data_IF_244551525158
#
_entry.id   IF_244551525158
#
_cell.length_a   1.000
_cell.length_b   1.000
_cell.length_c   1.000
_cell.angle_alpha   90.00
_cell.angle_beta   90.00
_cell.angle_gamma   90.00
#
_symmetry.space_group_name_H-M   'P 1'
#
loop_
_entity.id
_entity.type
_entity.pdbx_description
1 polymer ?
#
# COMPACT_ATOMS: atom_id res chain seq x y z
N UNK A 1 5.33 64.19 -65.25
CA UNK A 1 5.28 64.65 -63.72
C UNK A 1 4.10 63.84 -63.57
N UNK A 2 4.29 63.11 -62.67
CA UNK A 2 3.47 62.63 -61.40
C UNK A 2 4.03 61.02 -60.63
N UNK A 3 4.47 61.57 -59.38
CA UNK A 3 5.27 60.62 -58.67
C UNK A 3 4.09 59.94 -57.47
N UNK A 4 3.57 58.56 -57.31
CA UNK A 4 3.14 58.51 -56.55
C UNK A 4 4.54 57.58 -54.95
N UNK A 5 4.87 58.24 -54.36
CA UNK A 5 4.50 58.31 -53.07
C UNK A 5 4.22 57.31 -52.18
N UNK A 6 5.32 56.31 -51.44
CA UNK A 6 5.39 55.58 -50.45
C UNK A 6 4.42 54.87 -49.65
N UNK A 7 3.88 53.31 -49.93
CA UNK A 7 2.80 52.95 -48.73
C UNK A 7 3.83 52.09 -48.11
N UNK A 8 3.24 52.49 -46.66
CA UNK A 8 3.50 52.83 -45.39
C UNK A 8 4.04 50.97 -45.04
N UNK A 9 5.21 51.73 -44.09
CA UNK A 9 5.18 50.34 -43.24
C UNK A 9 4.57 49.69 -42.15
N UNK A 10 4.33 48.59 -42.66
CA UNK A 10 3.22 47.48 -41.97
C UNK A 10 4.11 47.40 -40.42
N UNK A 11 3.58 48.43 -39.50
CA UNK A 11 4.42 47.45 -38.21
C UNK A 11 3.57 45.88 -37.65
N UNK A 12 4.30 45.26 -37.90
CA UNK A 12 3.74 43.50 -37.59
C UNK A 12 3.62 43.82 -35.84
N UNK A 13 2.52 44.23 -35.39
CA UNK A 13 2.08 44.53 -33.71
C UNK A 13 2.13 42.60 -33.28
N UNK A 14 3.49 42.62 -32.44
CA UNK A 14 3.47 41.31 -31.67
C UNK A 14 2.00 40.55 -31.31
N UNK A 15 1.12 40.25 -32.22
CA UNK A 15 -0.25 39.21 -30.92
C UNK A 15 0.47 38.52 -30.41
N UNK A 16 1.50 37.81 -30.31
CA UNK A 16 1.86 36.50 -30.14
C UNK A 16 2.09 36.60 -28.29
N UNK A 17 2.46 37.85 -27.35
CA UNK A 17 2.88 37.71 -26.02
C UNK A 17 1.02 37.12 -24.84
N UNK A 18 0.29 37.58 -24.94
CA UNK A 18 -1.37 37.71 -24.34
C UNK A 18 -1.37 35.82 -24.37
N UNK A 19 -1.74 35.57 -25.49
CA UNK A 19 -2.47 34.66 -25.17
C UNK A 19 -1.18 33.18 -24.71
N UNK A 20 0.01 33.52 -24.24
CA UNK A 20 0.95 32.66 -23.82
C UNK A 20 0.48 32.81 -22.10
N UNK A 21 0.61 33.61 -21.46
CA UNK A 21 -0.02 33.97 -19.86
C UNK A 21 -1.51 33.72 -19.72
N UNK A 22 -2.46 33.80 -20.33
CA UNK A 22 -3.91 33.40 -20.27
C UNK A 22 -3.65 31.68 -20.31
N UNK A 23 -2.82 30.92 -21.29
CA UNK A 23 -2.73 29.40 -20.89
C UNK A 23 -1.84 29.20 -19.60
N UNK A 24 -1.24 29.75 -19.33
CA UNK A 24 -0.02 29.98 -18.30
C UNK A 24 -0.90 30.09 -17.29
N UNK A 25 -2.22 30.76 -17.05
CA UNK A 25 -2.85 30.79 -16.08
C UNK A 25 -3.42 30.14 -15.82
N UNK A 26 -4.53 29.38 -16.85
CA UNK A 26 -5.11 28.08 -16.81
C UNK A 26 -4.67 27.15 -16.59
N UNK A 27 -2.93 26.48 -17.04
CA UNK A 27 -2.40 25.48 -16.55
C UNK A 27 -2.14 25.50 -15.41
N UNK A 28 -1.63 26.94 -14.51
CA UNK A 28 -1.61 26.71 -13.25
C UNK A 28 -3.10 26.61 -12.30
N UNK A 29 -4.12 27.55 -12.72
CA UNK A 29 -5.10 26.84 -12.33
C UNK A 29 -5.80 25.35 -12.13
N UNK A 30 -5.19 24.60 -13.35
CA UNK A 30 -5.34 23.14 -13.31
C UNK A 30 -4.62 22.32 -12.15
N UNK A 31 -3.22 22.93 -12.16
CA UNK A 31 -2.36 21.94 -11.54
C UNK A 31 -2.72 22.53 -10.12
N UNK A 32 -2.78 24.12 -9.58
CA UNK A 32 -3.18 24.06 -8.10
C UNK A 32 -4.80 24.09 -7.79
N UNK A 33 -5.45 24.36 -8.29
CA UNK A 33 -7.05 23.94 -8.59
C UNK A 33 -7.10 22.21 -7.99
N UNK A 34 -7.28 21.85 -6.57
CA UNK A 34 -7.44 20.66 -6.11
C UNK A 34 -8.29 20.43 -6.75
N UNK A 35 -8.34 19.33 -7.64
CA UNK A 35 -9.55 18.73 -8.39
C UNK A 35 -10.87 18.59 -7.65
N UNK A 36 -11.81 18.65 -7.60
CA UNK A 36 -13.44 19.09 -7.04
C UNK A 36 -13.69 17.58 -7.28
N UNK A 37 -13.31 16.37 -7.80
CA UNK A 37 -13.31 15.49 -8.37
C UNK A 37 -12.11 14.41 -7.57
N UNK A 38 -11.18 14.64 -6.84
CA UNK A 38 -10.61 14.10 -5.62
C UNK A 38 -11.49 14.41 -4.88
N UNK A 39 -12.50 13.42 -4.28
CA UNK A 39 -12.64 13.83 -3.18
C UNK A 39 -12.22 13.77 -2.04
N UNK A 40 -11.73 14.66 -0.90
CA UNK A 40 -10.40 14.40 0.17
C UNK A 40 -11.39 13.53 0.96
N UNK A 41 -11.84 12.45 0.72
CA UNK A 41 -11.77 11.36 1.49
C UNK A 41 -11.07 11.40 2.67
N UNK A 42 -10.50 11.70 3.49
CA UNK A 42 -9.53 12.15 4.57
C UNK A 42 -8.68 11.40 4.44
N UNK A 43 -7.43 11.22 3.48
CA UNK A 43 -6.32 10.37 3.86
C UNK A 43 -5.58 10.15 4.93
N UNK A 44 -6.09 11.54 5.61
CA UNK A 44 -5.56 11.82 6.97
C UNK A 44 -6.74 11.38 7.97
N UNK A 45 -7.61 10.71 7.93
CA UNK A 45 -8.56 10.52 9.22
C UNK A 45 -7.55 9.49 9.48
N UNK A 46 -6.85 9.99 10.74
CA UNK A 46 -6.69 9.52 12.15
C UNK A 46 -7.18 7.85 12.22
N UNK A 47 -6.49 7.08 12.20
CA UNK A 47 -6.82 5.63 12.46
C UNK A 47 -7.63 6.16 14.21
N UNK A 48 -8.95 5.67 14.16
CA UNK A 48 -9.52 5.96 15.74
C UNK A 48 -8.56 5.67 16.76
N UNK A 49 -8.54 6.36 18.25
CA UNK A 49 -8.01 5.32 18.84
C UNK A 49 -8.21 4.55 19.21
N UNK A 50 -8.93 3.54 18.89
CA UNK A 50 -9.53 2.32 19.23
C UNK A 50 -8.96 1.49 18.29
N UNK A 51 -8.54 2.00 16.54
CA UNK A 51 -7.98 1.48 15.78
C UNK A 51 -6.14 1.15 16.24
N UNK A 52 -5.71 2.32 16.58
CA UNK A 52 -3.98 2.60 16.94
C UNK A 52 -3.85 2.05 17.59
N UNK A 53 -4.92 1.51 19.03
CA UNK A 53 -4.54 0.18 20.34
C UNK A 53 -4.39 -1.05 20.11
N UNK A 54 -5.38 -1.21 19.02
CA UNK A 54 -5.43 -2.63 18.11
C UNK A 54 -4.04 -3.06 17.26
N UNK A 55 -3.50 -1.87 16.93
CA UNK A 55 -2.47 -2.25 16.08
C UNK A 55 -1.10 -1.98 16.51
N UNK A 56 -1.13 -1.42 17.66
CA UNK A 56 -0.18 -0.98 18.62
C UNK A 56 0.17 -3.07 19.51
N UNK A 57 -1.12 -3.44 19.66
CA UNK A 57 -1.64 -4.79 20.39
C UNK A 57 -1.04 -5.47 19.41
N UNK A 58 -1.31 -5.92 18.37
CA UNK A 58 -0.83 -6.32 17.20
C UNK A 58 1.17 -6.64 17.13
N UNK A 59 1.60 -4.96 17.08
CA UNK A 59 2.93 -4.99 17.08
C UNK A 59 3.49 -5.76 18.23
N UNK A 60 2.97 -5.76 19.34
CA UNK A 60 3.75 -6.65 20.39
C UNK A 60 2.99 -7.97 20.36
N UNK A 61 2.28 -8.23 20.01
CA UNK A 61 2.05 -9.63 19.47
C UNK A 61 2.90 -10.49 18.23
N UNK A 62 3.29 -9.72 17.04
CA UNK A 62 4.20 -9.63 16.65
C UNK A 62 5.74 -9.95 17.41
N UNK A 63 6.15 -8.80 17.55
CA UNK A 63 7.54 -8.90 18.40
C UNK A 63 7.48 -10.12 19.49
N UNK A 64 6.43 -10.57 20.09
CA UNK A 64 6.46 -11.61 21.12
C UNK A 64 6.75 -12.75 20.14
N UNK A 65 5.96 -12.68 19.12
CA UNK A 65 6.10 -14.56 18.61
C UNK A 65 7.09 -15.29 17.25
N UNK A 66 7.66 -13.55 17.34
CA UNK A 66 9.29 -13.45 15.96
C UNK A 66 10.52 -12.96 16.21
N UNK A 67 11.45 -13.22 15.75
CA UNK A 67 12.84 -12.94 16.08
C UNK A 67 13.02 -11.75 15.72
N UNK A 68 13.23 -10.57 15.93
CA UNK A 68 14.29 -9.23 15.54
C UNK A 68 14.23 -9.17 14.04
N UNK A 69 14.91 -10.09 13.32
CA UNK A 69 15.10 -10.08 11.85
C UNK A 69 14.48 -10.70 11.08
N UNK A 70 13.43 -11.20 11.49
CA UNK A 70 12.10 -11.96 10.50
C UNK A 70 11.65 -11.21 9.56
N UNK A 71 11.96 -12.12 8.92
CA UNK A 71 10.63 -11.25 7.29
C UNK A 71 9.32 -12.37 7.54
N UNK A 72 8.25 -11.11 7.12
CA UNK A 72 6.72 -11.38 7.35
C UNK A 72 5.79 -11.14 6.47
N UNK A 73 5.58 -11.87 5.68
CA UNK A 73 4.37 -11.87 4.57
C UNK A 73 3.11 -11.82 5.33
N UNK A 74 2.76 -10.62 4.82
CA UNK A 74 1.40 -9.93 5.22
C UNK A 74 0.84 -9.02 4.16
N UNK A 75 -1.00 -9.42 4.23
CA UNK A 75 -2.05 -8.82 3.68
C UNK A 75 -1.71 -6.95 4.24
N UNK A 76 -1.41 -7.26 5.35
CA UNK A 76 -1.33 -5.51 6.34
C UNK A 76 -0.32 -5.57 6.70
N UNK A 77 1.55 -5.38 5.73
CA UNK A 77 2.17 -5.23 5.67
C UNK A 77 3.01 -3.90 6.47
N UNK A 78 1.92 -2.80 5.91
CA UNK A 78 2.67 -1.48 7.04
C UNK A 78 2.40 -2.00 8.56
N UNK A 79 1.29 -2.96 8.88
CA UNK A 79 1.30 -3.24 10.23
C UNK A 79 2.48 -3.84 11.05
N UNK A 80 3.38 -4.93 9.93
CA UNK A 80 4.18 -5.68 10.18
C UNK A 80 5.48 -4.88 10.34
N UNK A 81 5.71 -3.57 9.38
CA UNK A 81 6.52 -2.81 9.54
C UNK A 81 7.16 -1.39 10.55
N UNK A 82 4.99 -1.17 10.46
CA UNK A 82 5.29 0.06 11.41
C UNK A 82 5.01 -0.18 12.83
N UNK A 83 4.33 -1.19 13.34
CA UNK A 83 4.12 -1.96 14.61
C UNK A 83 5.02 -3.35 15.14
N UNK A 84 5.20 -4.11 14.15
CA UNK A 84 5.81 -4.97 14.54
C UNK A 84 7.33 -5.05 14.46
N UNK A 85 7.68 -4.05 14.12
CA UNK A 85 9.52 -3.67 13.75
C UNK A 85 9.83 -4.75 13.27
N UNK A 86 9.60 -5.26 11.76
CA UNK A 86 9.34 -6.80 11.58
C UNK A 86 10.36 -6.27 10.00
N UNK A 87 10.55 -7.01 9.20
CA UNK A 87 10.99 -6.92 7.71
C UNK A 87 9.87 -7.56 7.26
N UNK A 88 8.64 -6.72 6.91
CA UNK A 88 7.71 -6.77 5.83
C UNK A 88 7.63 -7.35 4.44
N UNK A 89 7.39 -8.49 3.54
CA UNK A 89 6.75 -8.48 2.36
C UNK A 89 5.37 -8.49 1.96
N UNK A 90 4.69 -7.43 1.31
CA UNK A 90 3.68 -7.29 0.49
C UNK A 90 3.33 -8.88 0.49
N UNK A 91 2.00 -9.06 0.80
CA UNK A 91 1.26 -10.93 0.02
C UNK A 91 1.37 -11.48 -1.38
N UNK A 92 1.80 -12.45 -1.46
CA UNK A 92 1.58 -12.83 -2.96
C UNK A 92 0.48 -13.48 -2.83
N UNK A 93 -0.02 -13.69 -4.49
CA UNK A 93 -0.74 -13.80 -4.99
C UNK A 93 -1.60 -15.26 -4.04
N UNK A 94 -0.75 -16.67 -4.23
CA UNK A 94 -0.68 -17.58 -3.53
C UNK A 94 0.24 -18.24 -2.79
N UNK A 95 0.16 -19.41 -2.41
CA UNK A 95 1.27 -19.83 -1.91
C UNK A 95 1.98 -20.64 -2.54
N UNK A 96 2.07 -20.86 -3.66
CA UNK A 96 3.15 -21.21 -4.70
C UNK A 96 4.10 -20.52 -5.11
N UNK A 97 3.31 -18.97 -5.09
CA UNK A 97 3.96 -17.65 -5.56
C UNK A 97 4.59 -16.89 -4.43
N UNK A 98 4.38 -17.81 -3.02
CA UNK A 98 5.12 -17.64 -1.92
C UNK A 98 6.22 -18.70 -1.98
N UNK A 99 5.98 -19.46 -2.17
CA UNK A 99 7.23 -20.33 -2.43
C UNK A 99 8.36 -20.46 -3.53
N UNK A 100 7.52 -19.53 -4.36
CA UNK A 100 9.05 -18.80 -5.65
C UNK A 100 9.68 -17.80 -5.27
N UNK A 101 9.11 -16.66 -4.30
CA UNK A 101 9.58 -15.98 -3.83
C UNK A 101 10.62 -16.65 -2.99
N UNK A 102 10.45 -17.02 -2.13
CA UNK A 102 11.63 -18.02 -1.11
C UNK A 102 12.46 -18.40 -1.64
N UNK A 103 12.45 -19.25 -3.25
CA UNK A 103 13.48 -20.07 -3.75
C UNK A 103 14.30 -18.63 -4.50
N UNK A 104 13.84 -17.66 -4.75
CA UNK A 104 14.68 -17.05 -5.66
C UNK A 104 14.98 -15.08 -4.52
N UNK A 105 14.31 -15.13 -3.93
CA UNK A 105 14.87 -14.00 -3.43
C UNK A 105 14.92 -14.02 -2.05
N UNK A 106 14.12 -14.01 -1.11
CA UNK A 106 14.45 -13.80 0.79
C UNK A 106 13.24 -14.95 0.89
N UNK A 107 13.92 -15.75 2.53
CA UNK A 107 13.37 -16.24 2.98
C UNK A 107 12.28 -15.46 4.24
N UNK A 108 11.26 -16.48 4.15
CA UNK A 108 9.95 -16.11 4.77
C UNK A 108 9.69 -17.04 6.28
N UNK A 109 9.63 -15.69 6.85
CA UNK A 109 9.91 -16.56 8.69
C UNK A 109 8.74 -17.15 9.11
N UNK A 110 7.77 -16.15 8.58
CA UNK A 110 6.16 -16.05 9.18
C UNK A 110 5.59 -15.30 7.87
N UNK A 111 3.75 -15.76 8.04
CA UNK A 111 2.98 -15.27 7.19
C UNK A 111 1.97 -14.93 8.41
N UNK A 112 2.02 -13.55 8.35
CA UNK A 112 0.45 -12.76 9.21
C UNK A 112 -0.53 -12.00 8.18
N UNK A 113 -1.37 -12.92 8.73
CA UNK A 113 -2.73 -12.81 7.97
C UNK A 113 -4.35 -11.87 9.26
N UNK A 114 -4.63 -11.03 8.25
CA UNK A 114 -5.29 -9.90 8.98
C UNK A 114 -6.87 -9.97 8.25
N UNK A 115 -8.07 -9.34 8.87
CA UNK A 115 -8.78 -9.62 8.30
C UNK A 115 -8.93 -8.01 7.22
N UNK A 116 -8.01 -7.65 6.67
CA UNK A 116 -7.77 -6.71 6.05
C UNK A 116 -7.64 -7.34 4.28
N UNK A 117 -7.32 -8.68 4.46
CA UNK A 117 -7.33 -9.38 3.29
C UNK A 117 -8.92 -9.83 2.78
N UNK A 118 -9.59 -9.68 3.37
CA UNK A 118 -11.14 -9.81 3.30
C UNK A 118 -12.25 -8.31 2.26
N UNK A 119 -11.31 -7.77 2.49
CA UNK A 119 -11.92 -6.56 1.65
C UNK A 119 -11.74 -6.78 0.36
N UNK A 120 -10.65 -6.79 0.32
CA UNK A 120 -10.28 -6.68 -2.04
C UNK A 120 -9.49 -8.15 -2.04
N UNK A 121 -8.39 -8.17 -1.82
CA UNK A 121 -7.48 -9.55 -1.87
C UNK A 121 -7.92 -10.67 -2.09
N UNK A 122 -9.03 -10.88 -0.53
CA UNK A 122 -9.53 -12.20 -0.85
C UNK A 122 -10.48 -12.39 -2.15
N UNK A 123 -11.29 -11.96 -2.29
CA UNK A 123 -12.16 -11.79 -3.66
C UNK A 123 -11.70 -12.53 -4.70
N UNK A 124 -9.85 -12.65 -4.73
CA UNK A 124 -8.85 -13.19 -6.26
C UNK A 124 -8.81 -14.24 -5.54
N UNK A 125 -8.29 -14.20 -4.73
CA UNK A 125 -7.87 -15.91 -4.41
C UNK A 125 -8.59 -16.52 -2.87
N UNK A 126 -8.80 -17.90 -3.07
CA UNK A 126 -9.25 -18.42 -2.12
C UNK A 126 -8.53 -19.74 -0.93
N UNK A 127 -7.50 -19.78 -1.22
CA UNK A 127 -6.40 -20.52 -0.64
C UNK A 127 -6.45 -19.31 1.02
N UNK A 128 -6.09 -18.24 0.62
CA UNK A 128 -5.30 -17.82 1.79
C UNK A 128 -6.74 -17.17 2.89
N UNK A 129 -8.00 -16.59 2.13
CA UNK A 129 -9.36 -16.64 2.95
C UNK A 129 -9.46 -18.13 3.67
N UNK A 130 -9.75 -18.87 3.10
CA UNK A 130 -9.88 -20.25 3.50
C UNK A 130 -8.63 -20.56 4.67
N UNK A 131 -7.47 -20.26 4.61
CA UNK A 131 -6.05 -20.35 5.77
C UNK A 131 -6.69 -19.41 6.78
N UNK A 132 -7.31 -18.45 6.47
CA UNK A 132 -7.39 -17.15 7.74
C UNK A 132 -8.55 -17.75 8.36
N UNK A 133 -9.66 -18.34 7.58
CA UNK A 133 -11.24 -18.73 8.88
C UNK A 133 -10.68 -20.03 9.03
N UNK A 134 -10.11 -20.97 8.91
CA UNK A 134 -9.63 -22.58 9.10
C UNK A 134 -8.17 -22.61 8.92
N UNK A 135 -7.77 -21.93 10.15
CA UNK A 135 -6.12 -22.13 10.18
C UNK A 135 -5.63 -23.49 10.42
N UNK A 136 -4.44 -24.27 9.12
CA UNK A 136 -4.05 -25.41 9.70
C UNK A 136 -2.80 -24.87 8.70
N UNK A 137 -1.86 -26.09 9.39
CA UNK A 137 0.16 -25.71 8.33
C UNK A 137 -0.48 -25.84 7.12
N UNK A 138 0.32 -25.24 6.32
CA UNK A 138 1.13 -25.35 4.79
C UNK A 138 2.05 -25.48 4.51
N UNK A 139 2.38 -26.14 3.36
CA UNK A 139 4.40 -26.12 3.47
C UNK A 139 4.71 -26.28 4.43
N UNK A 140 6.10 -25.42 4.94
CA UNK A 140 6.86 -25.56 5.87
C UNK A 140 5.85 -24.82 7.19
N UNK A 141 4.83 -23.98 7.00
CA UNK A 141 4.65 -23.16 8.16
C UNK A 141 3.61 -24.17 8.81
N UNK A 142 3.88 -23.81 10.04
CA UNK A 142 2.99 -25.42 11.22
C UNK A 142 2.39 -24.63 12.01
N UNK A 143 3.23 -23.52 12.82
CA UNK A 143 3.11 -23.01 14.37
C UNK A 143 1.69 -21.87 13.83
N UNK A 144 0.74 -22.42 14.57
CA UNK A 144 -0.52 -21.12 14.47
C UNK A 144 -0.46 -20.72 15.88
N UNK A 145 -0.66 -19.25 15.57
CA UNK A 145 -0.62 -18.20 16.68
C UNK A 145 -1.86 -17.30 16.80
N UNK A 146 -2.49 -17.18 17.33
CA UNK A 146 -3.66 -16.64 16.99
C UNK A 146 -4.51 -15.29 17.96
N UNK A 147 -4.21 -14.25 17.56
CA UNK A 147 -4.52 -12.88 17.76
C UNK A 147 -5.64 -12.19 17.64
N UNK A 148 -6.43 -11.80 19.54
CA UNK A 148 -7.89 -11.46 19.22
C UNK A 148 -8.11 -10.16 19.91
N UNK A 149 -7.94 -8.83 19.63
CA UNK A 149 -7.84 -7.52 20.16
C UNK A 149 -9.22 -7.63 20.96
N UNK A 150 -9.29 -6.89 22.31
CA UNK A 150 -10.22 -6.36 22.74
C UNK A 150 -11.77 -5.82 22.33
N UNK A 151 -11.58 -5.31 20.91
CA UNK A 151 -12.35 -5.03 19.89
C UNK A 151 -12.78 -5.97 18.59
N UNK A 152 -12.79 -7.23 19.13
CA UNK A 152 -12.59 -8.27 18.30
C UNK A 152 -11.85 -8.15 17.33
N UNK A 153 -10.87 -7.66 16.52
CA UNK A 153 -9.65 -7.98 15.62
C UNK A 153 -9.44 -8.88 15.81
N UNK A 154 -9.40 -9.87 14.66
CA UNK A 154 -8.79 -11.25 14.63
C UNK A 154 -7.55 -11.53 14.26
N UNK A 155 -5.95 -11.48 14.29
CA UNK A 155 -5.07 -12.11 13.62
C UNK A 155 -4.71 -13.61 13.63
N UNK A 156 -3.92 -14.09 12.29
CA UNK A 156 -4.13 -15.07 12.35
C UNK A 156 -2.03 -15.61 11.78
N UNK A 157 -0.72 -16.00 13.17
CA UNK A 157 0.10 -15.70 12.39
C UNK A 157 0.46 -17.22 12.21
N UNK A 158 1.16 -17.83 11.25
CA UNK A 158 1.53 -19.09 10.84
C UNK A 158 3.30 -18.86 10.81
N UNK A 159 4.18 -19.26 11.80
CA UNK A 159 5.71 -19.76 11.39
C UNK A 159 6.10 -20.57 10.93
N UNK A 160 6.98 -20.42 9.98
CA UNK A 160 7.83 -21.48 9.94
C UNK A 160 8.30 -22.54 10.93
N UNK A 161 8.65 -23.44 10.12
CA UNK A 161 9.34 -24.97 11.26
C UNK A 161 10.50 -24.28 10.90
N UNK A 162 11.58 -24.02 12.01
CA UNK A 162 12.97 -24.35 11.47
C UNK A 162 13.68 -25.62 11.13
N UNK A 163 13.87 -25.68 10.03
CA UNK A 163 14.70 -26.61 9.84
C UNK A 163 14.98 -27.67 11.03
N UNK A 164 15.16 -28.51 11.22
CA UNK A 164 15.08 -29.44 12.29
C UNK A 164 17.02 -29.89 11.80
N UNK A 165 17.75 -29.22 12.77
CA UNK A 165 19.27 -29.51 12.48
C UNK A 165 19.55 -31.05 12.18
#
# INVERSE_FOLDING_TARGET
>A
MSAPMDDHTLASRPRAAWASWAALAILLLLLLYPSPAFPWSPLDAEPSAIVEADYREIGEFLKANTPPDAVVASDAYWLVSWYGDRTSLWFPVDTEALAEIERRFVRVDAVFLTPTYLNAAAKTNPVWRNLYAKPKAFGEYKVIKEYVSAHGLRAVLFLKQEPRP
#
